data_IF_172467481387
#
_entry.id   IF_172467481387
#
_cell.length_a   1.000
_cell.length_b   1.000
_cell.length_c   1.000
_cell.angle_alpha   90.00
_cell.angle_beta   90.00
_cell.angle_gamma   90.00
#
_symmetry.space_group_name_H-M   'P 1'
#
loop_
_entity.id
_entity.type
_entity.pdbx_description
1 polymer ?
#
# COMPACT_ATOMS: atom_id res chain seq x y z
N UNK A 1 37.91 -24.53 1.54
CA UNK A 1 36.65 -24.83 2.34
C UNK A 1 35.47 -23.96 1.80
N UNK A 2 34.15 -24.52 1.64
CA UNK A 2 33.45 -23.69 1.28
C UNK A 2 32.64 -22.67 2.24
N UNK A 3 32.96 -21.44 2.39
CA UNK A 3 33.20 -20.34 3.18
C UNK A 3 31.39 -19.79 3.53
N UNK A 4 30.49 -20.59 2.49
CA UNK A 4 29.35 -20.29 2.56
C UNK A 4 28.40 -21.17 3.60
N UNK A 5 28.82 -21.89 4.36
CA UNK A 5 28.23 -22.95 4.48
C UNK A 5 29.28 -23.63 5.90
N UNK A 6 29.48 -22.91 6.82
CA UNK A 6 29.77 -23.16 7.75
C UNK A 6 29.51 -23.62 9.02
N UNK A 7 30.01 -24.91 9.42
CA UNK A 7 29.30 -25.74 10.59
C UNK A 7 30.16 -25.18 12.08
N UNK A 8 28.99 -24.71 12.94
CA UNK A 8 30.04 -24.28 14.22
C UNK A 8 29.67 -25.00 15.39
N UNK A 9 30.79 -25.56 15.68
CA UNK A 9 30.13 -26.56 17.44
C UNK A 9 29.64 -25.44 18.45
N UNK A 10 29.19 -26.04 19.20
CA UNK A 10 28.78 -25.12 20.61
C UNK A 10 30.07 -25.10 21.45
N UNK A 11 30.28 -24.49 22.55
CA UNK A 11 29.17 -23.01 22.38
C UNK A 11 29.49 -21.75 21.61
N UNK A 12 30.45 -21.97 20.55
CA UNK A 12 30.69 -21.08 19.81
C UNK A 12 29.17 -20.22 19.10
N UNK A 13 28.61 -21.76 18.51
CA UNK A 13 27.03 -21.15 17.73
C UNK A 13 26.22 -21.02 18.28
N UNK A 14 25.96 -20.58 19.22
CA UNK A 14 25.10 -20.12 20.28
C UNK A 14 25.75 -18.54 20.52
N UNK A 15 26.49 -18.32 21.11
CA UNK A 15 27.58 -17.21 20.96
C UNK A 15 27.25 -16.33 19.76
N UNK A 16 27.60 -16.80 19.24
CA UNK A 16 27.99 -15.69 17.53
C UNK A 16 25.87 -15.60 17.20
N UNK A 17 25.30 -16.77 17.44
CA UNK A 17 23.51 -16.49 17.28
C UNK A 17 23.84 -15.09 18.48
N UNK A 18 23.74 -14.77 18.84
CA UNK A 18 23.48 -14.05 20.65
C UNK A 18 24.05 -12.67 19.71
N UNK A 19 24.62 -12.75 19.15
CA UNK A 19 26.06 -11.62 18.68
C UNK A 19 25.32 -10.84 17.34
N UNK A 20 25.01 -11.81 16.54
CA UNK A 20 24.42 -11.39 15.71
C UNK A 20 22.94 -10.61 15.54
N UNK A 21 22.28 -11.85 16.17
CA UNK A 21 20.58 -10.92 16.95
C UNK A 21 20.79 -9.89 17.55
N UNK A 22 21.61 -9.43 18.41
CA UNK A 22 21.80 -8.17 18.94
C UNK A 22 22.66 -7.35 18.11
N UNK A 23 23.59 -7.21 16.89
CA UNK A 23 24.15 -6.80 15.99
C UNK A 23 22.85 -5.99 14.94
N UNK A 24 21.73 -7.13 14.99
CA UNK A 24 20.63 -6.70 14.00
C UNK A 24 19.65 -5.86 14.13
N UNK A 25 19.16 -6.53 15.81
CA UNK A 25 18.18 -5.27 16.56
C UNK A 25 18.92 -4.01 16.51
N UNK A 26 19.99 -3.58 16.90
CA UNK A 26 20.75 -2.68 17.06
C UNK A 26 20.75 -1.74 15.47
N UNK A 27 20.80 -2.56 14.37
CA UNK A 27 21.02 -2.02 13.07
C UNK A 27 19.66 -1.38 12.66
N UNK A 28 18.46 -2.35 12.89
CA UNK A 28 16.86 -2.61 12.82
C UNK A 28 16.55 -0.70 13.84
N UNK A 29 16.96 -0.66 14.90
CA UNK A 29 16.78 0.80 15.49
C UNK A 29 17.31 1.62 15.02
N UNK A 30 18.63 1.82 14.81
CA UNK A 30 19.63 3.05 14.24
C UNK A 30 19.14 3.43 12.81
N UNK A 31 18.51 2.68 12.20
CA UNK A 31 17.41 2.76 10.95
C UNK A 31 15.83 3.51 11.52
N UNK A 32 15.43 2.95 12.18
CA UNK A 32 14.33 3.36 12.56
C UNK A 32 14.73 5.26 13.41
N UNK A 33 15.54 5.33 14.12
CA UNK A 33 16.04 6.22 14.44
C UNK A 33 16.39 6.94 13.10
N UNK A 34 17.43 6.92 12.40
CA UNK A 34 17.72 7.75 11.10
C UNK A 34 16.14 8.32 9.73
N UNK A 35 15.38 7.19 10.11
CA UNK A 35 13.79 7.65 9.73
C UNK A 35 13.12 8.54 10.19
N UNK A 36 13.26 8.63 11.54
CA UNK A 36 12.45 9.54 12.58
C UNK A 36 13.11 10.96 12.05
N UNK A 37 14.37 10.95 12.37
CA UNK A 37 15.24 12.51 12.25
C UNK A 37 15.18 12.72 10.44
N UNK A 38 15.02 11.77 9.52
CA UNK A 38 14.60 12.28 8.30
C UNK A 38 13.52 13.14 8.02
N UNK A 39 12.42 12.56 8.69
CA UNK A 39 10.94 12.79 9.00
C UNK A 39 10.81 14.45 9.26
N UNK A 40 11.74 14.62 10.60
CA UNK A 40 11.59 15.85 11.26
C UNK A 40 12.79 17.06 10.29
N UNK A 41 13.93 16.32 9.87
CA UNK A 41 14.23 17.38 8.93
C UNK A 41 13.64 17.57 7.82
N UNK A 42 12.51 16.85 7.30
CA UNK A 42 12.02 16.95 5.77
C UNK A 42 10.65 18.27 6.51
N UNK A 43 10.15 18.06 7.39
CA UNK A 43 9.48 19.02 8.29
C UNK A 43 9.69 20.26 8.34
N UNK A 44 10.91 20.26 8.87
CA UNK A 44 11.48 21.95 8.75
C UNK A 44 12.17 22.80 7.51
N UNK A 45 12.39 21.54 6.58
CA UNK A 45 13.08 21.77 5.28
C UNK A 45 12.20 23.26 4.42
N UNK A 46 13.37 23.95 4.11
CA UNK A 46 12.87 24.88 3.10
C UNK A 46 12.27 24.15 1.46
N UNK A 47 11.91 24.30 0.69
CA UNK A 47 11.88 23.30 -0.41
C UNK A 47 12.98 23.31 -1.39
N UNK A 48 14.03 23.90 -1.50
CA UNK A 48 15.18 23.95 -2.40
C UNK A 48 16.48 23.12 -1.12
N UNK A 49 16.12 22.96 -0.20
CA UNK A 49 16.87 21.99 0.47
C UNK A 49 16.26 20.38 0.56
N UNK A 50 15.37 20.32 0.28
CA UNK A 50 14.82 19.11 0.18
C UNK A 50 15.32 18.05 -0.65
N UNK A 51 16.28 18.16 -1.49
CA UNK A 51 16.49 17.12 -2.56
C UNK A 51 17.81 16.79 -1.72
N UNK A 52 18.69 17.71 -1.30
CA UNK A 52 19.79 17.37 -0.66
C UNK A 52 19.56 16.58 0.74
N UNK A 53 18.35 17.32 1.58
CA UNK A 53 18.34 16.45 2.67
C UNK A 53 18.04 15.04 2.42
N UNK A 54 17.20 14.60 0.99
CA UNK A 54 16.82 13.32 0.90
C UNK A 54 18.19 12.50 0.36
N UNK A 55 19.25 13.09 -0.44
CA UNK A 55 20.09 12.56 -0.68
C UNK A 55 21.07 12.17 0.34
N UNK A 56 21.37 13.33 1.32
CA UNK A 56 22.04 13.08 2.45
C UNK A 56 21.90 11.81 3.06
N UNK A 57 20.58 11.13 3.93
CA UNK A 57 19.86 10.38 4.64
C UNK A 57 20.31 9.34 3.77
N UNK A 58 19.88 9.13 2.48
CA UNK A 58 20.06 8.03 1.75
C UNK A 58 21.32 7.54 1.76
N UNK A 59 22.60 8.77 2.01
CA UNK A 59 24.00 8.00 2.12
C UNK A 59 24.01 7.51 3.41
N UNK A 60 23.57 8.56 4.42
CA UNK A 60 23.76 7.78 5.83
C UNK A 60 22.57 5.99 5.86
N UNK A 61 21.91 5.80 5.15
CA UNK A 61 21.19 4.35 5.50
C UNK A 61 22.39 3.55 4.86
N UNK A 62 22.63 4.02 3.69
CA UNK A 62 23.83 3.31 2.77
C UNK A 62 25.27 3.11 3.94
N UNK A 63 26.03 3.65 4.87
CA UNK A 63 26.62 3.38 5.72
C UNK A 63 26.25 3.24 7.03
N UNK A 64 25.13 2.79 7.47
CA UNK A 64 24.35 2.13 8.16
C UNK A 64 24.59 0.70 7.48
N UNK A 65 24.02 0.07 6.28
CA UNK A 65 24.31 -1.07 5.60
C UNK A 65 25.12 -1.21 5.74
N UNK A 66 26.73 -0.65 5.19
CA UNK A 66 27.34 -1.20 4.69
C UNK A 66 28.60 -1.73 6.02
N UNK A 67 28.08 -0.91 7.16
CA UNK A 67 28.97 -1.23 8.39
C UNK A 67 28.15 -2.50 8.85
N UNK A 68 26.91 -2.45 8.84
CA UNK A 68 26.08 -4.17 9.55
C UNK A 68 26.40 -5.35 8.46
N UNK A 69 26.88 -4.68 6.96
CA UNK A 69 27.12 -5.89 5.81
C UNK A 69 28.83 -6.51 6.91
N UNK A 70 29.34 -5.26 7.11
CA UNK A 70 30.81 -5.36 7.33
C UNK A 70 31.30 -6.65 9.10
N UNK A 71 29.89 -5.86 9.76
CA UNK A 71 30.02 -6.48 11.28
C UNK A 71 29.58 -7.77 11.21
N UNK A 72 28.30 -8.38 10.44
CA UNK A 72 28.31 -9.65 10.13
C UNK A 72 29.42 -10.50 9.58
N UNK A 73 29.73 -9.89 8.70
CA UNK A 73 30.85 -10.57 7.92
C UNK A 73 32.08 -10.97 9.28
N UNK A 74 32.33 -9.90 9.94
CA UNK A 74 33.43 -9.77 10.58
C UNK A 74 33.38 -11.19 12.20
N UNK A 75 32.02 -11.13 12.49
CA UNK A 75 31.28 -11.88 13.44
C UNK A 75 31.69 -13.36 13.00
N UNK A 76 31.30 -13.84 12.08
CA UNK A 76 31.17 -14.85 11.23
C UNK A 76 32.91 -15.67 11.21
N UNK A 77 33.82 -14.54 10.83
CA UNK A 77 34.87 -14.62 10.53
C UNK A 77 35.89 -14.84 12.08
N UNK A 78 35.33 -14.36 13.06
CA UNK A 78 35.43 -14.07 14.48
C UNK A 78 35.44 -15.63 15.21
N UNK A 79 34.11 -15.87 15.00
CA UNK A 79 33.56 -17.41 16.10
C UNK A 79 33.52 -18.62 15.40
N UNK A 80 33.48 -18.58 13.53
CA UNK A 80 34.04 -19.65 12.91
C UNK A 80 35.80 -20.03 12.63
N UNK A 81 36.85 -19.01 13.38
CA UNK A 81 38.07 -19.23 14.28
C UNK A 81 38.66 -19.26 12.55
N UNK A 82 38.08 -19.00 11.16
CA UNK A 82 38.90 -19.00 10.26
C UNK A 82 39.07 -17.52 9.69
N UNK A 83 39.67 -17.40 8.30
CA UNK A 83 40.33 -16.08 7.52
C UNK A 83 39.43 -15.78 6.55
N UNK A 84 39.02 -15.32 6.11
CA UNK A 84 38.40 -14.74 5.18
C UNK A 84 39.18 -14.14 4.32
N UNK A 85 38.90 -14.14 2.82
CA UNK A 85 39.56 -13.33 1.75
C UNK A 85 39.52 -11.98 2.02
N UNK A 86 40.41 -10.65 2.26
CA UNK A 86 40.27 -9.53 1.95
C UNK A 86 38.90 -9.05 1.53
N UNK A 87 37.84 -8.09 2.27
CA UNK A 87 37.28 -7.74 1.43
C UNK A 87 36.34 -6.14 1.59
N UNK A 88 36.43 -5.17 1.58
CA UNK A 88 35.56 -3.73 1.70
C UNK A 88 34.81 -3.58 1.22
N UNK A 89 33.97 -3.38 2.24
CA UNK A 89 32.38 -3.18 1.99
C UNK A 89 32.39 -1.73 1.22
N UNK A 90 31.34 -1.53 0.21
CA UNK A 90 31.25 0.12 -0.31
C UNK A 90 29.89 0.27 -0.11
N UNK A 91 29.68 1.96 0.08
CA UNK A 91 28.42 2.22 0.13
C UNK A 91 28.07 2.42 -1.27
N UNK A 92 25.78 2.81 -1.67
CA UNK A 92 25.71 3.23 -2.83
C UNK A 92 26.19 4.41 -3.18
N UNK A 93 25.75 4.44 -4.18
CA UNK A 93 25.94 6.09 -4.86
C UNK A 93 24.13 6.37 -4.86
N UNK A 94 24.15 7.37 -3.87
CA UNK A 94 22.53 8.32 -3.86
C UNK A 94 21.75 8.61 -4.99
N UNK A 95 22.71 8.55 -6.12
CA UNK A 95 21.62 9.14 -7.38
C UNK A 95 21.32 7.34 -7.79
N UNK A 96 22.51 6.56 -7.73
CA UNK A 96 21.96 5.46 -8.33
C UNK A 96 20.66 4.69 -7.33
N UNK A 97 20.17 5.21 -6.18
CA UNK A 97 19.62 4.68 -5.51
C UNK A 97 18.20 5.54 -6.25
N UNK A 98 18.18 6.65 -6.54
CA UNK A 98 17.32 7.70 -6.98
C UNK A 98 16.77 6.81 -8.43
N UNK A 99 17.71 6.39 -8.99
CA UNK A 99 17.22 6.32 -10.61
C UNK A 99 16.63 4.65 -10.32
N UNK A 100 17.33 3.84 -9.44
CA UNK A 100 16.33 2.66 -9.53
C UNK A 100 15.15 2.85 -8.46
N UNK A 101 15.06 3.66 -7.22
CA UNK A 101 13.66 3.75 -6.99
C UNK A 101 12.70 4.68 -7.74
N UNK A 102 12.82 5.82 -8.65
CA UNK A 102 11.85 5.79 -10.23
C UNK A 102 11.35 5.44 -10.58
N UNK A 103 12.83 4.19 -11.57
CA UNK A 103 12.12 3.24 -12.20
C UNK A 103 13.54 3.83 -13.94
N UNK A 104 13.91 5.07 -13.47
CA UNK A 104 14.59 5.91 -14.84
C UNK A 104 13.37 6.16 -15.73
N UNK A 105 13.70 6.27 -16.97
CA UNK A 105 12.73 6.40 -17.63
C UNK A 105 12.10 5.40 -18.25
N UNK A 106 11.82 4.34 -17.92
CA UNK A 106 10.50 3.42 -18.24
C UNK A 106 9.68 3.65 -18.40
N UNK A 107 8.98 3.40 -19.13
CA UNK A 107 7.68 3.81 -19.66
C UNK A 107 7.23 4.95 -20.47
N UNK A 108 8.56 6.13 -20.42
CA UNK A 108 8.31 7.12 -21.69
C UNK A 108 9.29 7.40 -22.42
N UNK A 109 8.90 8.17 -23.40
CA UNK A 109 9.39 8.51 -24.87
C UNK A 109 10.97 8.17 -25.09
N UNK A 110 11.61 8.43 -23.18
CA UNK A 110 13.20 8.34 -23.04
C UNK A 110 13.61 6.92 -22.75
N UNK A 111 12.72 6.11 -23.07
CA UNK A 111 13.11 4.34 -22.64
C UNK A 111 14.27 3.87 -23.07
N UNK A 112 15.08 3.25 -21.92
CA UNK A 112 16.74 2.53 -22.18
C UNK A 112 18.07 3.52 -21.86
N UNK A 113 17.70 4.67 -21.15
CA UNK A 113 19.27 5.15 -20.47
C UNK A 113 18.94 4.44 -19.15
N UNK A 114 20.34 4.00 -18.67
CA UNK A 114 20.73 3.30 -17.31
C UNK A 114 21.76 4.82 -17.20
N UNK A 115 21.94 4.44 -15.58
CA UNK A 115 22.06 4.97 -14.69
C UNK A 115 23.81 5.60 -15.22
N UNK A 116 24.77 4.99 -15.39
CA UNK A 116 25.95 5.05 -16.09
C UNK A 116 25.42 6.39 -17.11
N UNK A 117 24.84 6.13 -18.39
CA UNK A 117 24.76 7.33 -19.14
C UNK A 117 24.17 8.46 -18.38
N UNK A 118 23.30 8.64 -17.88
CA UNK A 118 22.93 9.55 -17.07
C UNK A 118 23.96 10.44 -16.54
N UNK A 119 24.85 9.81 -15.48
CA UNK A 119 25.63 10.32 -14.59
C UNK A 119 26.99 10.79 -15.51
N UNK A 120 27.42 10.27 -16.58
CA UNK A 120 28.18 10.39 -17.52
C UNK A 120 27.46 11.99 -18.36
N UNK A 121 26.61 12.15 -18.67
CA UNK A 121 25.84 13.59 -19.38
C UNK A 121 25.88 12.25 -20.87
N UNK A 122 26.20 10.97 -21.18
CA UNK A 122 25.55 10.58 -22.39
C UNK A 122 24.11 10.29 -22.51
N UNK A 123 23.09 10.60 -22.38
CA UNK A 123 21.73 10.58 -21.69
C UNK A 123 21.08 11.52 -23.11
N UNK A 124 21.65 11.59 -24.54
CA UNK A 124 20.72 13.02 -25.37
C UNK A 124 20.30 14.05 -24.43
N UNK A 125 21.09 14.96 -23.62
CA UNK A 125 20.99 15.78 -22.74
C UNK A 125 19.93 15.37 -21.46
N UNK A 126 19.85 14.20 -21.09
CA UNK A 126 19.31 14.38 -19.89
C UNK A 126 20.38 13.58 -18.94
N UNK A 127 19.86 13.89 -17.33
CA UNK A 127 20.68 14.16 -16.53
C UNK A 127 20.29 12.97 -15.45
N UNK A 128 21.25 12.74 -14.31
CA UNK A 128 20.72 12.28 -13.04
C UNK A 128 19.45 13.35 -12.17
N UNK A 129 19.53 14.99 -12.40
CA UNK A 129 18.52 15.87 -12.08
C UNK A 129 17.19 15.67 -12.58
N UNK A 130 17.32 14.80 -13.62
CA UNK A 130 16.02 14.61 -14.27
C UNK A 130 15.32 13.77 -14.14
N UNK A 131 15.53 12.81 -13.06
CA UNK A 131 15.19 11.72 -12.09
C UNK A 131 14.29 12.35 -11.19
N UNK A 132 14.12 13.57 -10.66
CA UNK A 132 13.31 14.02 -9.57
C UNK A 132 12.01 14.06 -10.05
N UNK A 133 10.83 13.05 -9.22
CA UNK A 133 10.02 13.21 -9.34
C UNK A 133 8.97 14.48 -8.90
N UNK A 134 8.00 15.06 -9.24
CA UNK A 134 7.23 16.09 -9.07
C UNK A 134 7.11 15.94 -7.92
N UNK A 135 7.42 16.27 -6.40
CA UNK A 135 6.82 16.21 -5.37
C UNK A 135 6.20 17.54 -4.47
N UNK A 136 5.05 17.47 -3.84
CA UNK A 136 4.22 18.70 -4.06
C UNK A 136 3.74 19.10 -2.47
N UNK A 137 3.65 18.14 -1.86
CA UNK A 137 3.53 18.33 -0.37
C UNK A 137 4.84 17.45 1.03
N UNK A 138 5.02 18.21 2.06
CA UNK A 138 5.91 17.95 2.98
C UNK A 138 5.41 16.47 3.01
N UNK A 139 4.09 16.03 3.53
CA UNK A 139 4.00 14.52 3.37
C UNK A 139 4.33 13.34 1.98
N UNK A 140 4.53 13.95 1.11
CA UNK A 140 4.67 13.59 -0.56
C UNK A 140 6.72 13.44 -0.43
N UNK A 141 7.24 14.68 0.41
CA UNK A 141 9.06 14.49 0.58
C UNK A 141 9.49 13.47 1.60
N UNK A 142 8.44 13.44 2.83
CA UNK A 142 8.74 12.39 4.15
C UNK A 142 8.40 11.23 3.21
N UNK A 143 7.50 10.74 2.57
CA UNK A 143 7.48 9.37 2.11
C UNK A 143 8.12 8.97 0.97
N UNK A 144 8.77 9.85 0.33
CA UNK A 144 9.92 9.53 -1.07
C UNK A 144 11.09 9.43 -0.63
N UNK A 145 11.76 10.18 1.17
CA UNK A 145 12.64 10.25 1.87
C UNK A 145 12.93 8.68 2.44
N UNK A 146 11.68 8.36 3.12
CA UNK A 146 11.65 7.04 3.71
C UNK A 146 11.92 6.03 2.74
N UNK A 147 11.26 5.90 1.48
CA UNK A 147 11.54 4.99 0.24
C UNK A 147 12.55 5.20 0.08
N UNK A 148 13.23 6.06 -0.43
CA UNK A 148 15.05 6.10 -0.45
C UNK A 148 15.77 5.61 0.21
N UNK A 149 15.82 5.93 1.39
CA UNK A 149 16.57 5.05 2.48
C UNK A 149 16.68 3.21 2.54
N UNK A 150 15.13 2.90 2.35
CA UNK A 150 14.80 1.85 2.13
C UNK A 150 15.44 0.95 1.11
N UNK A 151 15.72 1.89 -0.16
CA UNK A 151 15.98 1.28 -0.94
C UNK A 151 17.87 1.49 -0.86
N UNK A 152 18.12 1.99 -0.61
CA UNK A 152 19.85 3.00 -0.65
C UNK A 152 20.07 1.44 0.42
N UNK A 153 19.21 1.40 1.50
CA UNK A 153 20.07 -0.05 2.52
C UNK A 153 19.95 -1.38 1.82
N UNK A 154 18.78 -1.72 0.66
CA UNK A 154 18.53 -3.18 0.04
C UNK A 154 20.03 -2.67 -0.82
N UNK A 155 20.17 -2.02 -1.49
CA UNK A 155 20.99 -2.09 -2.91
C UNK A 155 22.31 -2.45 -2.31
N UNK A 156 22.66 -1.57 -0.90
CA UNK A 156 23.93 -1.50 -0.23
C UNK A 156 24.22 -2.64 0.36
N UNK A 157 23.29 -3.78 0.88
CA UNK A 157 23.85 -5.32 1.05
C UNK A 157 23.76 -5.59 -0.29
N UNK A 158 22.84 -5.65 -1.20
CA UNK A 158 22.82 -6.46 -2.12
C UNK A 158 24.32 -6.41 -2.79
N UNK A 159 24.81 -5.16 -3.33
CA UNK A 159 26.10 -4.91 -3.95
C UNK A 159 26.76 -5.35 -3.12
N UNK A 160 27.02 -5.51 -2.13
CA UNK A 160 28.18 -6.05 -0.90
C UNK A 160 28.61 -7.25 -1.04
N UNK A 161 26.95 -8.08 -1.03
CA UNK A 161 26.65 -9.38 -0.84
C UNK A 161 27.49 -10.18 -2.40
N UNK A 162 26.98 -9.07 -3.76
CA UNK A 162 27.58 -9.95 -4.85
C UNK A 162 28.56 -9.44 -5.00
N UNK A 163 29.38 -8.47 -4.18
CA UNK A 163 31.07 -8.17 -5.00
C UNK A 163 31.62 -8.85 -3.94
N UNK A 164 31.21 -9.91 -2.79
CA UNK A 164 32.14 -10.48 -2.12
C UNK A 164 32.36 -11.80 -2.23
N UNK A 165 33.23 -12.09 -2.68
CA UNK A 165 34.20 -13.61 -3.07
C UNK A 165 33.78 -14.98 -2.42
N UNK A 166 33.33 -14.33 -1.15
CA UNK A 166 33.10 -15.82 -0.09
C UNK A 166 31.80 -15.81 -0.35
N UNK A 167 30.80 -15.16 -1.26
CA UNK A 167 29.51 -15.77 -1.66
C UNK A 167 28.40 -16.41 -0.69
N UNK A 168 28.26 -14.97 0.43
CA UNK A 168 27.43 -15.43 1.52
C UNK A 168 25.89 -15.68 1.41
N UNK A 169 24.97 -16.86 1.66
CA UNK A 169 23.64 -16.98 1.61
C UNK A 169 22.98 -15.56 1.96
N UNK A 170 21.60 -15.80 1.81
CA UNK A 170 21.05 -14.63 2.38
C UNK A 170 19.80 -14.77 2.66
N UNK A 171 19.08 -14.09 3.32
CA UNK A 171 17.55 -14.03 3.26
C UNK A 171 16.79 -12.49 3.45
N UNK A 172 15.81 -12.10 2.59
CA UNK A 172 14.82 -11.11 3.08
C UNK A 172 14.12 -11.27 4.33
N UNK A 173 14.47 -9.76 5.11
CA UNK A 173 14.01 -10.16 6.61
C UNK A 173 13.14 -8.69 6.94
N UNK A 174 11.97 -9.09 6.87
CA UNK A 174 10.80 -7.89 6.95
C UNK A 174 11.47 -7.14 8.12
N UNK A 175 11.38 -6.00 8.26
CA UNK A 175 11.29 -4.62 9.18
C UNK A 175 10.06 -4.27 9.67
N UNK A 176 10.15 -3.96 11.31
CA UNK A 176 8.84 -3.48 12.24
C UNK A 176 8.21 -4.31 12.04
N UNK A 177 6.82 -3.84 13.12
CA UNK A 177 5.98 -4.67 13.59
C UNK A 177 5.23 -5.11 12.49
N UNK A 178 4.81 -5.01 11.31
CA UNK A 178 3.64 -5.36 10.14
C UNK A 178 4.16 -4.89 9.07
N UNK A 179 4.96 -6.41 8.48
CA UNK A 179 5.69 -6.35 7.10
C UNK A 179 4.35 -6.42 6.14
N UNK A 180 4.44 -6.09 4.70
CA UNK A 180 3.62 -6.59 3.43
C UNK A 180 3.80 -7.90 3.51
N UNK A 181 2.56 -8.39 2.59
CA UNK A 181 2.26 -9.90 2.46
C UNK A 181 3.61 -10.19 1.60
N UNK A 182 4.27 -9.63 0.67
CA UNK A 182 5.09 -9.64 -0.21
C UNK A 182 6.82 -10.15 0.63
N UNK A 183 6.83 -8.99 1.49
CA UNK A 183 8.05 -9.11 2.25
C UNK A 183 8.06 -10.81 3.01
N UNK A 184 6.66 -11.15 3.56
CA UNK A 184 6.59 -12.01 4.49
C UNK A 184 6.60 -13.17 3.40
N UNK A 185 5.99 -13.77 2.30
CA UNK A 185 6.28 -14.56 1.29
C UNK A 185 7.73 -14.63 1.07
N UNK A 186 8.91 -13.77 0.58
CA UNK A 186 10.21 -13.65 0.67
C UNK A 186 11.10 -13.80 2.06
N UNK A 187 10.56 -13.84 2.97
CA UNK A 187 10.91 -14.03 3.93
C UNK A 187 10.32 -15.99 4.58
N UNK A 188 9.25 -16.24 3.57
CA UNK A 188 8.96 -17.59 4.47
C UNK A 188 10.33 -18.58 4.14
N UNK A 189 11.16 -18.22 2.88
CA UNK A 189 11.79 -19.10 2.16
C UNK A 189 13.30 -19.44 2.84
N UNK A 190 13.56 -18.20 3.95
CA UNK A 190 15.03 -18.42 4.81
C UNK A 190 15.86 -18.29 4.10
N UNK A 191 17.25 -18.54 4.25
CA UNK A 191 18.49 -17.97 4.12
C UNK A 191 18.50 -18.94 2.41
N UNK A 192 17.64 -19.21 1.53
CA UNK A 192 17.16 -19.44 0.68
C UNK A 192 18.31 -19.41 -0.80
N UNK A 193 18.23 -18.02 -0.71
CA UNK A 193 18.83 -17.35 -2.00
C UNK A 193 20.66 -17.53 -2.19
N UNK A 194 20.95 -17.73 -3.26
CA UNK A 194 22.41 -17.78 -3.55
C UNK A 194 22.61 -16.86 -5.12
N UNK A 195 21.73 -16.55 -5.71
CA UNK A 195 21.79 -15.64 -6.88
C UNK A 195 20.56 -14.29 -6.96
N UNK A 196 21.39 -13.80 -7.49
CA UNK A 196 20.46 -12.74 -8.09
C UNK A 196 18.77 -13.15 -8.93
N UNK A 197 18.97 -14.02 -9.64
CA UNK A 197 17.84 -14.55 -10.62
C UNK A 197 16.94 -15.19 -9.48
N UNK A 198 17.27 -15.81 -8.40
CA UNK A 198 16.28 -16.44 -7.05
C UNK A 198 15.93 -15.59 -6.42
N UNK A 199 15.69 -14.37 -6.82
CA UNK A 199 15.24 -13.75 -5.51
C UNK A 199 14.50 -12.12 -5.88
N UNK A 200 15.29 -11.65 -7.78
CA UNK A 200 14.56 -11.06 -8.21
C UNK A 200 13.49 -11.25 -8.97
N UNK A 201 12.10 -10.91 -7.78
CA UNK A 201 10.70 -10.72 -8.46
C UNK A 201 10.24 -9.92 -9.63
N UNK A 202 11.60 -8.89 -9.43
CA UNK A 202 11.51 -7.53 -10.48
C UNK A 202 11.44 -6.54 -9.19
N UNK A 203 12.05 -5.51 -9.55
CA UNK A 203 12.28 -3.76 -9.42
C UNK A 203 10.56 -3.50 -9.27
N UNK A 204 9.51 -3.96 -9.64
CA UNK A 204 8.41 -3.86 -10.49
C UNK A 204 6.95 -3.79 -9.01
N UNK A 205 7.84 -5.03 -8.13
CA UNK A 205 7.00 -5.48 -7.03
C UNK A 205 6.22 -3.87 -5.43
N UNK A 206 5.29 -3.52 -5.74
CA UNK A 206 5.24 -2.70 -4.88
C UNK A 206 5.80 -1.50 -5.04
N UNK A 207 6.32 -1.17 -6.63
CA UNK A 207 7.20 -0.07 -6.72
C UNK A 207 8.77 -0.11 -5.74
N UNK A 208 9.04 -0.54 -5.10
CA UNK A 208 10.00 -0.72 -4.14
C UNK A 208 9.53 -0.40 -2.79
N UNK A 209 8.84 -0.29 -2.71
CA UNK A 209 7.53 0.73 -1.22
C UNK A 209 8.21 -0.20 -0.25
N UNK A 210 8.63 -1.71 -0.41
CA UNK A 210 8.37 -2.59 0.96
C UNK A 210 9.87 -2.15 1.39
N UNK A 211 9.41 -2.47 2.91
CA UNK A 211 10.58 -2.16 4.01
C UNK A 211 11.51 -3.42 4.11
N UNK A 212 11.39 -4.26 4.04
CA UNK A 212 12.55 -5.79 4.13
C UNK A 212 13.74 -5.29 3.62
N UNK A 213 14.72 -5.77 4.15
CA UNK A 213 16.13 -5.64 4.03
C UNK A 213 16.87 -6.98 3.93
N UNK A 214 17.77 -7.50 2.87
CA UNK A 214 18.47 -8.39 2.71
C UNK A 214 19.49 -8.89 4.00
N UNK A 215 19.31 -10.04 4.89
CA UNK A 215 20.46 -10.42 6.11
C UNK A 215 21.66 -11.54 5.27
N UNK A 216 23.07 -11.29 5.18
CA UNK A 216 23.82 -12.38 4.90
C UNK A 216 24.46 -13.29 6.39
N UNK A 217 24.66 -14.39 5.83
CA UNK A 217 24.32 -15.34 6.77
C UNK A 217 25.86 -16.22 6.25
N UNK A 218 27.06 -16.53 6.47
CA UNK A 218 27.82 -17.90 6.12
C UNK A 218 27.49 -19.30 6.86
N UNK A 219 27.08 -19.29 7.77
CA UNK A 219 26.29 -20.54 8.38
C UNK A 219 25.47 -21.54 7.70
N UNK A 220 25.36 -22.81 7.58
CA UNK A 220 24.77 -24.11 7.38
C UNK A 220 23.37 -23.53 7.80
N UNK A 221 23.46 -23.56 9.00
CA UNK A 221 22.20 -23.46 10.09
C UNK A 221 21.22 -21.99 10.03
N UNK A 222 22.11 -20.97 9.40
CA UNK A 222 21.20 -19.66 9.08
C UNK A 222 20.48 -19.19 10.05
N UNK A 223 21.23 -18.90 10.99
CA UNK A 223 20.19 -18.75 12.16
C UNK A 223 19.73 -17.59 12.96
N UNK A 224 19.98 -16.32 12.57
CA UNK A 224 19.31 -15.10 12.64
C UNK A 224 18.36 -14.10 11.88
N UNK A 225 17.96 -13.19 12.65
CA UNK A 225 17.26 -11.92 11.75
C UNK A 225 16.05 -11.88 11.94
N UNK A 226 15.19 -12.73 11.73
CA UNK A 226 13.76 -13.18 12.23
C UNK A 226 13.33 -15.02 12.40
N UNK A 227 11.42 -14.53 12.64
CA UNK A 227 11.26 -16.04 13.37
C UNK A 227 10.74 -16.19 12.03
N UNK A 228 11.54 -16.96 11.10
CA UNK A 228 10.97 -17.59 9.74
C UNK A 228 10.02 -18.59 9.69
N UNK A 229 10.05 -19.65 10.95
CA UNK A 229 8.60 -19.99 11.16
C UNK A 229 7.70 -19.93 11.02
N UNK A 230 7.12 -18.31 11.69
CA UNK A 230 5.96 -17.58 11.85
C UNK A 230 5.85 -17.32 10.30
N UNK A 231 6.45 -17.16 9.80
CA UNK A 231 6.38 -16.33 8.09
C UNK A 231 5.78 -17.38 7.21
N UNK A 232 6.43 -18.86 7.70
CA UNK A 232 6.58 -19.99 6.90
C UNK A 232 5.23 -20.48 6.75
N UNK A 233 4.68 -20.51 8.23
CA UNK A 233 3.33 -20.74 8.31
C UNK A 233 2.31 -19.76 8.11
N UNK A 234 2.35 -19.02 7.92
CA UNK A 234 1.73 -17.81 7.18
C UNK A 234 1.36 -18.47 5.80
N UNK A 235 2.94 -18.09 5.02
CA UNK A 235 3.06 -18.63 3.44
C UNK A 235 2.04 -20.03 2.87
N UNK A 236 2.16 -21.22 4.04
CA UNK A 236 2.06 -22.61 3.74
C UNK A 236 0.44 -22.59 3.98
N UNK A 237 0.28 -21.87 4.98
CA UNK A 237 -1.90 -21.73 5.14
C UNK A 237 -2.37 -21.14 4.21
N UNK A 238 -1.70 -20.02 3.41
CA UNK A 238 -2.18 -19.51 2.04
C UNK A 238 -1.86 -20.26 0.92
N UNK A 239 -1.00 -21.27 0.83
CA UNK A 239 -1.11 -21.99 -0.42
C UNK A 239 -1.99 -23.15 0.32
N UNK A 240 -1.90 -23.70 0.92
CA UNK A 240 -3.20 -24.91 1.66
C UNK A 240 -4.37 -24.26 1.12
N UNK A 241 -4.58 -23.08 1.54
CA UNK A 241 -6.05 -22.79 1.16
C UNK A 241 -6.44 -22.49 -0.25
N UNK A 242 -5.57 -21.99 -0.92
CA UNK A 242 -5.96 -22.41 -2.75
C UNK A 242 -5.80 -23.77 -2.91
N UNK A 243 -5.02 -24.30 -2.71
CA UNK A 243 -4.85 -26.17 -3.24
C UNK A 243 -5.81 -26.81 -2.48
N UNK A 244 -6.41 -26.46 -1.52
CA UNK A 244 -7.42 -27.23 -0.68
C UNK A 244 -9.03 -26.66 -0.92
N UNK A 245 -9.28 -25.42 -1.47
CA UNK A 245 -10.14 -24.30 -2.37
C UNK A 245 -11.04 -23.85 -0.59
N UNK A 246 -9.98 -23.68 0.18
CA UNK A 246 -10.20 -23.29 1.66
C UNK A 246 -10.35 -21.64 2.10
N UNK A 247 -10.72 -20.93 0.61
CA UNK A 247 -10.99 -19.73 0.51
C UNK A 247 -11.88 -19.28 1.16
N UNK A 248 -12.03 -17.48 1.35
CA UNK A 248 -13.01 -17.39 2.14
C UNK A 248 -13.77 -17.13 0.99
N UNK A 249 -15.54 -16.47 1.47
CA UNK A 249 -16.27 -15.90 0.66
C UNK A 249 -15.73 -15.21 -0.37
N UNK A 250 -16.03 -15.12 -1.57
CA UNK A 250 -15.65 -14.28 -2.67
C UNK A 250 -14.35 -13.80 -2.66
N UNK A 251 -13.48 -14.32 -2.54
CA UNK A 251 -11.95 -14.16 -2.45
C UNK A 251 -11.60 -14.31 -4.17
N UNK A 252 -12.34 -15.99 -4.71
CA UNK A 252 -12.25 -16.09 -5.84
C UNK A 252 -12.73 -14.69 -7.15
N UNK A 253 -13.87 -13.97 -7.06
CA UNK A 253 -14.19 -13.12 -7.52
C UNK A 253 -13.36 -11.96 -7.54
N UNK A 254 -12.90 -11.85 -6.64
CA UNK A 254 -12.06 -10.56 -6.14
C UNK A 254 -10.73 -10.56 -7.01
N UNK A 255 -10.34 -11.63 -6.86
CA UNK A 255 -9.01 -12.05 -7.39
C UNK A 255 -8.87 -12.52 -8.98
N UNK A 256 -10.15 -12.74 -9.76
CA UNK A 256 -10.57 -12.73 -11.24
C UNK A 256 -10.46 -11.30 -11.59
N UNK A 257 -11.44 -10.36 -10.43
CA UNK A 257 -11.41 -8.62 -10.89
C UNK A 257 -9.75 -8.09 -10.76
N UNK A 258 -9.03 -8.27 -10.15
CA UNK A 258 -7.59 -8.17 -10.17
C UNK A 258 -7.03 -9.02 -11.24
N UNK A 259 -7.36 -9.55 -12.09
CA UNK A 259 -6.64 -10.51 -12.86
C UNK A 259 -5.53 -11.32 -12.42
N UNK A 260 -5.96 -11.69 -10.86
CA UNK A 260 -4.80 -12.89 -10.57
C UNK A 260 -5.93 -14.55 -10.65
N UNK A 261 -4.85 -14.98 -11.52
CA UNK A 261 -5.22 -16.55 -11.22
C UNK A 261 -4.92 -16.83 -9.97
N UNK A 262 -5.90 -17.61 -9.04
CA UNK A 262 -5.65 -18.57 -8.10
C UNK A 262 -4.47 -19.89 -7.92
N UNK A 263 -3.65 -19.37 -8.58
CA UNK A 263 -2.84 -20.74 -8.27
C UNK A 263 -1.96 -20.52 -7.65
N UNK A 264 -1.50 -21.56 -6.03
CA UNK A 264 -0.28 -21.32 -5.62
C UNK A 264 1.57 -21.23 -5.78
N UNK A 265 1.52 -21.58 -7.41
CA UNK A 265 2.81 -21.64 -7.90
C UNK A 265 3.26 -20.03 -8.13
N UNK A 266 1.61 -18.98 -8.82
CA UNK A 266 1.73 -17.60 -8.32
C UNK A 266 2.14 -17.07 -7.16
N UNK A 267 3.11 -16.19 -7.16
CA UNK A 267 3.19 -15.50 -6.19
C UNK A 267 2.16 -14.23 -5.91
N UNK A 268 1.81 -13.84 -7.05
CA UNK A 268 0.28 -12.48 -6.38
C UNK A 268 -0.93 -13.52 -6.18
N UNK A 269 -0.88 -14.71 -6.20
CA UNK A 269 -1.87 -15.51 -5.69
C UNK A 269 -1.82 -15.38 -3.99
N UNK A 270 -0.66 -16.17 -3.92
CA UNK A 270 -0.07 -15.96 -2.40
C UNK A 270 -0.33 -15.19 -1.74
N UNK A 271 0.17 -14.30 -2.40
CA UNK A 271 0.69 -13.25 -1.45
C UNK A 271 -1.32 -12.73 -1.38
N UNK A 272 -1.97 -12.27 -2.45
CA UNK A 272 -3.64 -11.73 -2.18
C UNK A 272 -4.11 -12.98 -1.09
N UNK A 273 -4.13 -13.90 -1.28
CA UNK A 273 -4.54 -14.64 0.23
C UNK A 273 -4.06 -14.58 1.02
N UNK A 274 -2.86 -14.08 1.50
CA UNK A 274 -2.10 -13.77 2.49
C UNK A 274 -2.74 -12.48 3.51
N UNK A 275 -2.72 -11.58 2.64
CA UNK A 275 -3.65 -10.12 2.68
C UNK A 275 -4.67 -10.15 3.54
N UNK A 276 -5.72 -11.26 2.51
CA UNK A 276 -6.70 -11.78 2.79
C UNK A 276 -6.95 -12.54 4.78
N UNK A 277 -6.04 -13.23 4.78
CA UNK A 277 -6.28 -14.45 5.78
C UNK A 277 -5.61 -13.64 6.80
N UNK A 278 -4.66 -12.83 7.02
CA UNK A 278 -3.60 -12.39 7.98
C UNK A 278 -3.45 -10.47 7.82
N UNK A 279 -4.85 -9.94 7.49
CA UNK A 279 -5.47 -8.72 7.49
C UNK A 279 -4.36 -7.75 8.66
N UNK A 280 -4.67 -7.92 9.93
CA UNK A 280 -4.01 -7.49 11.24
C UNK A 280 -2.72 -7.35 10.94
N UNK A 281 -2.29 -8.55 10.64
CA UNK A 281 -0.68 -8.79 11.07
C UNK A 281 0.24 -8.26 9.57
N UNK A 282 -0.47 -7.64 9.03
CA UNK A 282 0.44 -7.24 7.20
C UNK A 282 0.04 -5.88 7.41
N UNK A 283 0.80 -5.14 6.81
CA UNK A 283 0.73 -3.76 6.42
C UNK A 283 -0.36 -3.11 5.34
N UNK A 284 -0.09 -4.25 4.61
CA UNK A 284 -0.92 -4.38 3.39
C UNK A 284 -2.38 -5.35 2.90
N UNK A 285 -2.88 -5.91 4.77
CA UNK A 285 -3.65 -6.60 4.87
C UNK A 285 -4.92 -5.82 4.50
N UNK A 286 -5.59 -6.87 3.70
CA UNK A 286 -7.42 -6.74 3.49
C UNK A 286 -8.09 -6.83 4.75
N UNK A 287 -8.46 -6.24 5.29
CA UNK A 287 -9.39 -5.80 6.30
C UNK A 287 -10.87 -6.25 5.88
N UNK A 288 -11.36 -7.31 6.24
CA UNK A 288 -12.90 -7.60 5.87
C UNK A 288 -13.65 -6.27 6.02
N UNK A 289 -14.74 -6.03 5.18
CA UNK A 289 -15.47 -5.08 5.28
C UNK A 289 -16.85 -5.18 6.34
N UNK A 290 -16.93 -4.65 7.46
CA UNK A 290 -17.91 -4.93 8.31
C UNK A 290 -18.71 -3.77 7.95
N UNK A 291 -20.00 -4.25 7.99
CA UNK A 291 -21.13 -3.27 8.58
C UNK A 291 -21.19 -2.26 9.71
N UNK A 292 -21.22 -1.30 9.61
CA UNK A 292 -21.32 -0.38 10.91
C UNK A 292 -22.30 -0.70 11.94
N UNK A 293 -22.15 -0.50 12.93
CA UNK A 293 -23.53 -0.62 13.80
C UNK A 293 -24.74 -0.29 13.63
N UNK A 294 -25.60 -0.94 13.91
CA UNK A 294 -27.00 0.09 13.53
C UNK A 294 -27.15 1.05 14.54
N UNK A 295 -26.34 1.04 15.50
CA UNK A 295 -26.51 2.58 16.08
C UNK A 295 -26.26 3.51 15.31
N UNK A 296 -24.17 3.50 14.96
CA UNK A 296 -23.77 4.30 14.40
C UNK A 296 -24.41 4.70 12.75
N UNK A 297 -25.44 3.81 12.70
CA UNK A 297 -26.09 3.70 10.96
C UNK A 297 -27.35 4.95 11.54
N UNK A 298 -28.33 4.67 12.79
CA UNK A 298 -29.41 5.23 12.84
C UNK A 298 -29.93 6.53 12.55
N UNK A 299 -28.25 7.63 12.82
CA UNK A 299 -28.42 9.32 12.69
C UNK A 299 -28.33 9.07 11.28
N UNK A 300 -28.35 8.36 10.01
CA UNK A 300 -28.76 8.76 8.30
C UNK A 300 -30.02 9.13 8.64
N UNK A 301 -30.03 10.21 8.01
CA UNK A 301 -31.73 10.40 7.77
C UNK A 301 -32.57 9.55 7.11
N UNK A 302 -32.16 8.78 6.33
CA UNK A 302 -32.87 7.36 5.41
C UNK A 302 -32.92 6.74 6.23
N UNK A 303 -32.19 6.34 8.16
CA UNK A 303 -32.61 5.45 8.94
C UNK A 303 -33.33 5.53 9.98
N UNK A 304 -34.11 6.69 10.02
CA UNK A 304 -34.86 6.61 11.23
C UNK A 304 -35.91 5.85 11.03
N UNK A 305 -36.43 5.40 10.46
CA UNK A 305 -37.22 4.59 10.36
C UNK A 305 -37.21 2.93 10.65
N UNK A 306 -35.92 2.73 10.21
CA UNK A 306 -35.34 1.23 10.12
C UNK A 306 -35.36 0.52 11.55
N UNK A 307 -35.59 -0.71 11.28
CA UNK A 307 -35.50 -1.25 12.70
C UNK A 307 -34.51 -2.38 12.55
N UNK A 308 -33.77 -1.99 13.49
CA UNK A 308 -32.25 -3.16 13.86
C UNK A 308 -32.71 -4.52 13.01
N UNK A 309 -31.91 -5.34 12.00
CA UNK A 309 -32.37 -6.66 11.58
C UNK A 309 -30.82 -7.03 11.97
N UNK A 310 -30.36 -8.23 11.88
CA UNK A 310 -29.78 -9.30 12.40
C UNK A 310 -28.89 -9.11 10.49
N UNK A 311 -27.65 -9.34 11.06
CA UNK A 311 -26.66 -9.53 9.46
C UNK A 311 -27.52 -10.23 8.66
N UNK A 312 -27.48 -11.39 9.03
CA UNK A 312 -28.95 -12.21 7.97
C UNK A 312 -29.81 -11.53 7.20
N UNK A 313 -30.34 -10.70 8.05
CA UNK A 313 -31.78 -10.02 7.12
C UNK A 313 -31.31 -8.90 6.44
N UNK A 314 -29.96 -7.82 7.06
CA UNK A 314 -29.30 -7.06 6.01
C UNK A 314 -28.63 -7.17 4.95
N UNK A 315 -28.13 -9.04 5.15
CA UNK A 315 -27.53 -9.31 3.77
C UNK A 315 -28.91 -9.98 2.37
N UNK A 316 -29.99 -10.57 3.21
CA UNK A 316 -31.33 -10.51 2.32
C UNK A 316 -31.61 -9.35 1.85
N UNK A 317 -31.72 -8.23 2.28
CA UNK A 317 -32.20 -7.00 1.77
C UNK A 317 -30.91 -6.90 0.26
N UNK A 318 -30.06 -6.52 0.85
CA UNK A 318 -28.77 -6.59 -0.59
C UNK A 318 -28.82 -7.52 -1.24
N UNK A 319 -28.72 -8.51 -1.37
CA UNK A 319 -29.11 -9.57 -2.05
C UNK A 319 -30.51 -9.46 -3.15
N UNK A 320 -31.82 -8.95 -2.65
CA UNK A 320 -32.59 -8.08 -3.40
C UNK A 320 -32.55 -7.27 -4.31
N UNK A 321 -31.99 -6.54 -3.87
CA UNK A 321 -31.31 -5.22 -4.66
C UNK A 321 -30.35 -5.56 -5.80
N UNK A 322 -29.89 -7.30 -5.83
CA UNK A 322 -29.07 -7.21 -6.99
C UNK A 322 -27.56 -7.34 -7.22
N UNK A 323 -27.68 -6.95 -5.90
CA UNK A 323 -26.22 -6.62 -5.10
C UNK A 323 -25.55 -7.91 -4.30
N UNK A 324 -24.69 -9.08 -5.16
CA UNK A 324 -24.55 -9.94 -3.88
C UNK A 324 -23.28 -9.08 -2.89
N UNK A 325 -23.51 -10.25 -1.60
CA UNK A 325 -22.96 -10.15 -0.49
C UNK A 325 -21.31 -10.22 -0.85
N UNK A 326 -21.33 -11.18 -2.16
CA UNK A 326 -19.64 -11.27 -2.31
C UNK A 326 -19.46 -10.51 -3.15
N UNK A 327 -19.63 -9.46 -3.44
CA UNK A 327 -19.30 -8.40 -4.63
C UNK A 327 -18.77 -7.01 -3.52
N UNK A 328 -19.88 -6.76 -2.98
CA UNK A 328 -19.23 -5.71 -1.95
C UNK A 328 -20.45 -5.78 -0.34
N UNK A 329 -19.68 -5.47 0.86
CA UNK A 329 -20.45 -5.27 1.89
C UNK A 329 -21.08 -4.02 1.67
N UNK A 330 -22.64 -3.79 1.14
CA UNK A 330 -22.92 -2.83 1.57
C UNK A 330 -23.30 -2.04 3.35
N UNK A 331 -22.98 -0.63 3.57
CA UNK A 331 -23.25 -0.34 4.77
C UNK A 331 -25.21 -0.33 4.51
N UNK A 332 -25.24 -0.12 5.87
CA UNK A 332 -26.92 -0.53 5.89
C UNK A 332 -27.44 0.49 5.39
N UNK A 333 -27.37 2.12 5.76
CA UNK A 333 -28.09 3.41 5.02
C UNK A 333 -27.65 3.46 3.20
N UNK A 334 -26.67 2.55 2.73
CA UNK A 334 -26.48 2.36 1.42
C UNK A 334 -27.15 1.48 1.01
N UNK A 335 -28.12 0.25 1.75
CA UNK A 335 -29.09 -0.46 1.36
C UNK A 335 -30.57 0.38 1.12
N UNK A 336 -30.84 0.89 2.22
CA UNK A 336 -31.76 1.49 2.71
C UNK A 336 -32.02 2.62 1.47
N UNK A 337 -30.97 2.95 0.58
CA UNK A 337 -30.95 4.33 -0.25
C UNK A 337 -31.21 3.59 -1.66
N UNK A 338 -30.90 2.75 -1.92
CA UNK A 338 -31.40 1.76 -3.19
C UNK A 338 -32.36 1.40 -3.09
N UNK A 339 -32.79 0.77 -2.41
CA UNK A 339 -34.19 0.58 -1.98
C UNK A 339 -35.25 1.53 -2.41
N UNK A 340 -34.72 2.47 -1.72
CA UNK A 340 -35.87 3.77 -2.01
C UNK A 340 -35.61 4.64 -3.19
N UNK A 341 -34.41 4.22 -3.87
CA UNK A 341 -34.16 4.61 -5.10
C UNK A 341 -35.02 4.13 -6.64
N UNK A 342 -34.74 2.50 -5.77
CA UNK A 342 -35.66 1.82 -6.54
C UNK A 342 -37.18 1.93 -6.70
N UNK A 343 -37.70 1.98 -5.64
CA UNK A 343 -39.37 2.04 -5.18
C UNK A 343 -39.73 3.65 -5.89
N UNK A 344 -38.73 4.79 -6.21
CA UNK A 344 -38.51 5.79 -7.20
C UNK A 344 -38.78 5.44 -8.88
N UNK A 345 -38.71 3.92 -9.08
CA UNK A 345 -38.80 3.45 -10.37
C UNK A 345 -37.16 3.99 -11.40
N UNK A 346 -36.08 4.12 -10.48
CA UNK A 346 -34.72 4.12 -10.79
C UNK A 346 -34.08 3.11 -10.85
N UNK A 347 -33.69 2.62 -12.04
CA UNK A 347 -32.75 1.26 -11.95
C UNK A 347 -31.49 2.14 -12.05
N UNK A 348 -30.18 0.85 -11.75
CA UNK A 348 -28.96 0.86 -11.42
C UNK A 348 -28.13 -0.10 -11.69
N UNK A 349 -26.78 0.11 -12.02
CA UNK A 349 -25.57 -0.97 -12.02
C UNK A 349 -24.59 -0.58 -10.69
N UNK A 350 -24.30 -1.45 -9.93
CA UNK A 350 -24.21 -0.94 -8.46
C UNK A 350 -22.28 -1.16 -8.94
N UNK A 351 -21.39 -0.22 -8.78
CA UNK A 351 -20.28 -0.31 -8.97
C UNK A 351 -19.62 -0.58 -8.02
N UNK A 352 -18.86 -1.74 -7.48
CA UNK A 352 -17.98 -1.90 -6.41
C UNK A 352 -16.87 -1.52 -6.53
N UNK A 353 -16.48 -1.25 -4.97
CA UNK A 353 -15.21 -0.42 -4.39
C UNK A 353 -13.79 -1.46 -5.04
N UNK A 354 -12.56 -0.69 -5.47
CA UNK A 354 -11.56 -1.47 -5.73
C UNK A 354 -11.01 -1.99 -4.25
N UNK A 355 -10.94 -2.71 -3.73
CA UNK A 355 -10.33 -3.27 -2.63
C UNK A 355 -8.33 -3.45 -2.66
N UNK A 356 -8.08 -3.50 -4.17
CA UNK A 356 -6.64 -3.88 -4.05
C UNK A 356 -6.28 -2.67 -5.23
N UNK A 357 -6.58 -2.24 -5.37
CA UNK A 357 -5.69 -0.88 -6.43
C UNK A 357 -6.18 0.26 -5.27
N UNK A 358 -7.02 -0.05 -4.58
CA UNK A 358 -7.66 1.52 -3.22
C UNK A 358 -7.85 2.18 -4.26
N UNK A 359 -8.22 2.21 -5.39
CA UNK A 359 -8.78 3.44 -6.34
C UNK A 359 -10.16 3.78 -5.99
N UNK A 360 -10.17 5.37 -6.21
CA UNK A 360 -11.63 5.51 -5.81
C UNK A 360 -12.50 5.07 -7.08
N UNK A 361 -13.89 4.68 -6.68
CA UNK A 361 -14.93 4.41 -7.86
C UNK A 361 -16.11 5.42 -7.24
N UNK A 362 -17.12 5.88 -8.21
CA UNK A 362 -18.32 5.93 -8.24
C UNK A 362 -19.04 4.75 -7.63
N UNK A 363 -20.31 5.08 -7.38
CA UNK A 363 -21.14 4.29 -6.42
C UNK A 363 -22.31 3.42 -7.21
N UNK A 364 -22.78 4.20 -8.01
CA UNK A 364 -23.28 3.21 -9.22
C UNK A 364 -23.43 4.16 -10.75
N UNK A 365 -23.95 3.19 -11.11
CA UNK A 365 -24.35 3.79 -12.58
C UNK A 365 -25.79 3.93 -12.56
N UNK A 366 -26.52 4.98 -12.92
CA UNK A 366 -27.34 5.25 -13.37
C UNK A 366 -28.06 5.22 -14.14
N UNK A 367 -29.09 4.45 -14.73
CA UNK A 367 -29.42 3.90 -16.39
C UNK A 367 -30.36 4.77 -17.30
N UNK A 368 -31.00 5.51 -16.31
CA UNK A 368 -32.15 6.57 -17.23
C UNK A 368 -31.13 7.77 -17.41
N UNK A 369 -30.11 7.92 -16.85
CA UNK A 369 -29.42 8.91 -17.10
C UNK A 369 -28.55 9.20 -18.31
N UNK A 370 -27.57 7.45 -18.06
CA UNK A 370 -26.39 7.60 -18.28
C UNK A 370 -25.44 8.04 -17.51
N UNK A 371 -25.73 7.62 -16.19
CA UNK A 371 -24.84 8.50 -15.17
C UNK A 371 -24.13 7.81 -14.79
N UNK A 372 -22.33 7.63 -14.07
CA UNK A 372 -21.83 7.57 -13.11
C UNK A 372 -21.97 8.32 -12.22
N UNK A 373 -22.71 7.97 -10.72
CA UNK A 373 -23.24 8.66 -9.52
C UNK A 373 -22.44 8.34 -8.24
N UNK A 374 -21.70 9.22 -7.47
CA UNK A 374 -21.46 9.30 -5.87
C UNK A 374 -22.60 9.16 -5.41
N UNK A 375 -23.13 8.75 -4.38
CA UNK A 375 -24.21 8.93 -3.61
C UNK A 375 -23.60 9.83 -2.46
N UNK A 376 -24.07 10.58 -1.54
CA UNK A 376 -23.97 10.99 -0.17
C UNK A 376 -24.67 11.65 0.67
N UNK A 377 -25.06 10.18 1.61
CA UNK A 377 -26.32 10.82 2.58
C UNK A 377 -25.81 11.78 3.93
N UNK A 378 -26.92 12.24 4.98
CA UNK A 378 -26.13 13.01 5.63
C UNK A 378 -26.95 12.47 7.03
N UNK A 379 -26.00 12.81 8.30
CA UNK A 379 -26.42 11.94 9.40
C UNK A 379 -27.06 13.28 10.33
N UNK A 380 -26.61 14.34 9.55
CA UNK A 380 -27.79 15.27 10.74
C UNK A 380 -29.35 15.63 10.48
N UNK A 381 -29.44 15.95 11.91
CA UNK A 381 -31.06 15.74 11.70
C UNK A 381 -31.44 16.48 10.59
N UNK A 382 -30.79 18.01 10.92
CA UNK A 382 -31.00 19.20 9.73
C UNK A 382 -29.66 19.15 9.20
N UNK A 383 -29.46 18.57 7.38
CA UNK A 383 -28.80 18.85 6.77
C UNK A 383 -28.30 20.35 6.12
N UNK A 384 -27.67 20.71 6.49
CA UNK A 384 -26.91 22.07 5.53
C UNK A 384 -25.69 21.81 4.77
N UNK A 385 -26.13 23.21 3.74
CA UNK A 385 -25.05 23.53 2.44
C UNK A 385 -23.57 23.08 2.92
N UNK A 386 -23.34 23.41 4.09
CA UNK A 386 -21.73 23.10 4.19
C UNK A 386 -20.92 22.09 4.50
N UNK A 387 -22.10 21.19 5.48
CA UNK A 387 -21.73 19.72 5.63
C UNK A 387 -21.72 18.83 4.21
N UNK A 388 -22.49 19.46 3.41
CA UNK A 388 -23.42 18.68 2.26
C UNK A 388 -21.71 18.89 0.89
N UNK A 389 -21.53 20.41 1.01
CA UNK A 389 -20.79 20.67 0.29
C UNK A 389 -19.66 20.56 0.26
N UNK A 390 -18.95 20.45 1.80
CA UNK A 390 -17.62 20.31 2.04
C UNK A 390 -17.16 18.53 1.61
N UNK A 391 -18.61 17.39 1.85
CA UNK A 391 -18.59 16.08 1.28
C UNK A 391 -18.16 16.19 -0.02
N UNK A 392 -19.29 16.61 -1.06
CA UNK A 392 -18.99 16.45 -2.58
C UNK A 392 -17.77 17.29 -2.34
N UNK A 393 -17.40 17.88 -2.59
CA UNK A 393 -15.77 18.83 -2.69
C UNK A 393 -14.97 17.94 -2.11
N UNK A 394 -14.51 17.02 -0.92
CA UNK A 394 -14.12 15.94 -0.24
C UNK A 394 -13.76 14.49 -1.68
N UNK A 395 -14.93 14.15 -1.58
CA UNK A 395 -15.03 13.17 -2.61
C UNK A 395 -14.93 13.78 -3.95
N UNK A 396 -14.77 14.82 -4.38
CA UNK A 396 -14.11 14.94 -5.91
C UNK A 396 -12.38 15.11 -5.95
N UNK A 397 -11.91 15.54 -4.71
CA UNK A 397 -10.94 16.01 -4.44
C UNK A 397 -9.95 14.66 -4.17
N UNK A 398 -10.14 13.49 -2.98
CA UNK A 398 -9.53 12.20 -3.20
C UNK A 398 -10.29 11.74 -4.57
N UNK A 399 -11.14 11.69 -5.24
CA UNK A 399 -10.96 10.77 -6.87
C UNK A 399 -10.03 10.96 -7.49
N UNK A 400 -9.76 12.51 -7.90
CA UNK A 400 -8.45 13.35 -8.61
C UNK A 400 -7.20 12.54 -8.52
N UNK A 401 -6.80 12.43 -7.64
CA UNK A 401 -5.83 11.84 -6.83
C UNK A 401 -5.78 10.46 -7.47
N UNK A 402 -6.51 9.72 -7.53
CA UNK A 402 -6.24 8.26 -8.20
C UNK A 402 -6.98 8.73 -9.87
N UNK A 403 -6.93 9.15 -10.00
CA UNK A 403 -7.40 9.44 -11.53
C UNK A 403 -8.48 9.26 -12.03
N UNK A 404 -9.77 9.65 -11.26
CA UNK A 404 -11.05 9.62 -11.38
C UNK A 404 -11.86 10.35 -11.20
N UNK A 405 -12.92 10.62 -11.99
CA UNK A 405 -13.60 11.83 -12.14
C UNK A 405 -15.14 11.39 -11.44
N UNK A 406 -15.60 12.05 -10.53
CA UNK A 406 -16.88 12.31 -9.82
C UNK A 406 -17.51 13.45 -9.88
N UNK A 407 -17.95 13.50 -11.02
CA UNK A 407 -19.06 14.72 -11.44
C UNK A 407 -20.20 15.22 -11.60
N UNK A 408 -21.26 13.63 -10.82
CA UNK A 408 -22.67 13.62 -10.99
C UNK A 408 -22.56 13.19 -9.25
N UNK A 409 -23.52 14.02 -8.63
CA UNK A 409 -24.00 13.41 -7.36
C UNK A 409 -25.22 13.57 -7.00
N UNK A 410 -25.61 12.70 -6.19
CA UNK A 410 -27.03 12.28 -5.80
C UNK A 410 -26.81 12.66 -4.22
N UNK A 411 -27.83 13.33 -3.77
CA UNK A 411 -27.59 13.83 -2.17
C UNK A 411 -28.96 13.33 -1.75
N UNK A 412 -28.89 12.28 -0.73
CA UNK A 412 -29.90 11.39 -0.02
C UNK A 412 -30.27 11.97 1.18
N UNK A 413 -31.25 12.58 1.40
CA UNK A 413 -32.20 13.34 2.38
C UNK A 413 -33.26 12.99 2.73
N UNK A 414 -33.16 11.30 2.65
CA UNK A 414 -34.70 10.66 2.76
C UNK A 414 -34.89 10.58 3.92
N UNK A 415 -35.98 11.12 4.86
CA UNK A 415 -36.80 11.70 5.77
C UNK A 415 -36.25 12.87 6.78
N UNK A 416 -36.29 13.61 5.12
CA UNK A 416 -35.99 15.00 5.66
C UNK A 416 -36.50 15.89 4.42
N UNK A 417 -37.21 17.03 4.25
CA UNK A 417 -38.05 18.20 3.34
C UNK A 417 -36.87 19.14 3.54
N UNK A 418 -36.04 19.25 1.75
CA UNK A 418 -34.99 19.92 2.33
C UNK A 418 -35.90 21.75 1.55
N UNK A 419 -35.67 22.52 2.69
CA UNK A 419 -36.02 23.60 2.57
C UNK A 419 -35.59 24.33 1.21
N UNK A 420 -36.23 25.39 0.65
CA UNK A 420 -36.15 26.45 -0.79
C UNK A 420 -34.61 26.67 -0.44
N UNK A 421 -34.56 27.40 0.87
CA UNK A 421 -33.08 28.14 0.95
C UNK A 421 -31.68 27.25 0.88
N UNK A 422 -32.00 25.74 1.52
CA UNK A 422 -30.72 25.17 0.85
C UNK A 422 -30.57 24.60 -0.51
N UNK A 423 -31.89 24.28 -0.97
CA UNK A 423 -31.95 24.01 -2.93
C UNK A 423 -31.16 25.11 -3.34
N UNK A 424 -31.45 26.27 -2.70
CA UNK A 424 -30.65 27.82 -3.84
C UNK A 424 -29.65 27.91 -3.48
N UNK A 425 -28.68 27.43 -2.24
CA UNK A 425 -27.48 27.15 -1.82
C UNK A 425 -26.28 26.12 -2.65
N UNK A 426 -27.57 25.08 -2.95
CA UNK A 426 -26.83 23.89 -3.26
C UNK A 426 -26.41 24.26 -5.39
N UNK A 427 -27.87 24.83 -5.97
CA UNK A 427 -27.55 25.51 -6.93
C UNK A 427 -26.18 26.37 -7.11
N UNK A 428 -25.59 27.30 -6.43
CA UNK A 428 -24.55 28.06 -6.37
C UNK A 428 -23.37 27.12 -5.80
N UNK A 429 -23.39 25.93 -6.05
CA UNK A 429 -22.12 25.31 -5.50
C UNK A 429 -21.28 25.68 -6.43
N UNK A 430 -21.03 25.44 -7.97
CA UNK A 430 -19.49 25.80 -8.83
C UNK A 430 -19.84 27.00 -8.84
N UNK A 431 -20.66 27.99 -8.13
CA UNK A 431 -20.21 29.56 -8.31
C UNK A 431 -19.57 29.72 -6.98
N UNK A 432 -19.40 28.59 -5.99
CA UNK A 432 -19.33 29.01 -4.63
C UNK A 432 -17.78 28.43 -4.76
N UNK A 433 -17.15 27.44 -5.82
CA UNK A 433 -16.28 26.59 -5.66
C UNK A 433 -15.30 27.28 -6.79
N UNK A 434 -13.51 27.30 -6.87
CA UNK A 434 -12.87 27.81 -7.71
C UNK A 434 -12.16 26.41 -8.08
N UNK A 435 -12.67 25.58 -7.34
CA UNK A 435 -11.47 23.80 -7.53
C UNK A 435 -13.01 22.92 -7.52
N UNK A 436 -12.94 21.58 -7.74
CA UNK A 436 -13.78 20.59 -7.54
C UNK A 436 -15.50 20.84 -7.61
N UNK A 437 -15.28 21.45 -9.20
CA UNK A 437 -16.56 22.06 -9.92
C UNK A 437 -17.30 20.04 -9.81
N UNK A 438 -18.48 20.24 -10.11
CA UNK A 438 -19.29 19.10 -10.71
C UNK A 438 -19.77 19.44 -11.59
N UNK A 439 -20.54 18.48 -12.73
CA UNK A 439 -21.54 18.27 -14.12
C UNK A 439 -22.93 18.61 -13.55
N UNK A 440 -23.33 17.45 -12.69
CA UNK A 440 -24.53 17.28 -12.25
C UNK A 440 -24.97 17.17 -11.19
N UNK A 441 -25.84 17.67 -10.39
CA UNK A 441 -26.30 17.52 -8.95
C UNK A 441 -27.57 17.27 -8.82
N UNK A 442 -28.16 16.26 -8.04
CA UNK A 442 -29.48 15.55 -7.63
C UNK A 442 -29.74 15.67 -6.20
N UNK A 443 -30.63 15.59 -5.61
CA UNK A 443 -31.62 16.01 -4.62
C UNK A 443 -32.40 14.94 -4.05
N UNK A 444 -32.53 13.70 -3.81
CA UNK A 444 -33.63 13.07 -3.29
C UNK A 444 -33.89 13.34 -1.79
N UNK A 445 -35.11 13.74 -1.24
CA UNK A 445 -35.38 13.97 -0.11
C UNK A 445 -36.71 13.38 -0.05
N UNK A 446 -37.87 13.93 1.14
CA UNK A 446 -39.16 13.84 1.01
C UNK A 446 -40.01 13.94 0.47
N UNK A 447 -39.58 15.28 -0.70
CA UNK A 447 -40.41 15.93 -2.06
C UNK A 447 -40.58 14.80 -2.74
N UNK A 448 -39.53 13.92 -3.28
CA UNK A 448 -38.99 13.02 -4.60
C UNK A 448 -37.83 13.57 -4.71
N UNK A 449 -37.11 12.88 -5.68
CA UNK A 449 -35.91 13.39 -6.78
C UNK A 449 -36.09 14.18 -7.66
N UNK A 450 -35.02 15.18 -7.78
CA UNK A 450 -34.90 16.38 -8.55
C UNK A 450 -33.73 16.71 -8.86
N UNK A 451 -33.55 17.15 -10.16
CA UNK A 451 -32.07 17.61 -10.29
C UNK A 451 -32.00 19.06 -10.14
N UNK A 452 -30.69 19.48 -9.61
CA UNK A 452 -30.92 20.95 -9.15
C UNK A 452 -29.82 21.38 -10.07
N UNK A 453 -30.50 22.66 -10.78
CA UNK A 453 -29.39 23.43 -11.63
C UNK A 453 -28.38 24.52 -11.37
N UNK A 454 -26.83 24.04 -11.66
CA UNK A 454 -25.99 24.37 -10.91
C UNK A 454 -25.66 25.66 -12.05
N UNK A 455 -25.49 26.73 -11.23
CA UNK A 455 -25.10 27.66 -11.68
C UNK A 455 -23.51 28.48 -11.63
#
# INVERSE_FOLDING_TARGET
MDLNNLDLPEPAKAQLRQKLEKLHRDYETDLENLTDDATDAMESAKPLERQDIVLRYTRDASERSRRYYTDTRNLWQKYAGIKMPPYVSSTCDEYEVLYRQVGGFTGTDWNGHNYTNLKHGNANGLTVEDLWPDLKTVDDWQQFIADMMSRSVRLTTQNNRDADETHPGWARVPRGSNPCAFCVMLASRGFAYTSEESADFGGSFHNGKCRCIPVCSWGKDKIFGYDQAKYKAMYDQAVQAINGNALGKNWKSSAEEAGIKLDSADANAVTFVMRHKFPKQLSDGIMPKKRASFKVEHDFTGMRDEKSLSKKGWDGRQKALGVPVDADVLEMHEIVFLEHFKSLGQHYEWIPRDTLGHKSTNDLKWIEQDLECEVKSSRQKRPDYGSISKNISKAVSKAEQHGVVKDAFIVDLTGYSAPEKLVTQLSRYNALHKKNKIRRLFLLDNNGMREIELQ
#
